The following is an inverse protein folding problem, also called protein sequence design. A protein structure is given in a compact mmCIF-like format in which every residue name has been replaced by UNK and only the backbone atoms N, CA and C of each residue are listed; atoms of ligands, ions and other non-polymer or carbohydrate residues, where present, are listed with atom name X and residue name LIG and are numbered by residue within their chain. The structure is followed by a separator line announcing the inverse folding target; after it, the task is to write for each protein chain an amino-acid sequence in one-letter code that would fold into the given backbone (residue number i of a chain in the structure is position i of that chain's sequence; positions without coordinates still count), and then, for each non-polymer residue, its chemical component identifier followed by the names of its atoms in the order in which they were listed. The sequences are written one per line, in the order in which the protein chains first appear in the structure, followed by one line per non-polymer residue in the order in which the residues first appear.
data_IF_231444074458
#
_entry.id   IF_231444074458
#
_cell.length_a   1.000
_cell.length_b   1.000
_cell.length_c   1.000
_cell.angle_alpha   90.00
_cell.angle_beta   90.00
_cell.angle_gamma   90.00
#
_symmetry.space_group_name_H-M   'P 1'
#
loop_
_entity.id
_entity.type
_entity.pdbx_description
1 polymer ?
#
# COMPACT_ATOMS: atom_id res chain seq x y z
N UNK A 1 0.10 31.16 8.26
CA UNK A 1 0.49 30.72 7.89
C UNK A 1 -0.09 30.13 7.53
N UNK A 2 -0.90 29.82 6.89
CA UNK A 2 -1.44 29.39 6.55
C UNK A 2 -0.74 27.67 5.83
N UNK A 3 -0.83 27.20 5.92
CA UNK A 3 -0.41 26.34 5.31
C UNK A 3 -1.35 25.33 5.16
N UNK A 4 -1.73 25.22 3.56
CA UNK A 4 -2.40 23.76 3.24
C UNK A 4 -1.87 22.79 3.94
N UNK A 5 -2.97 22.28 4.11
CA UNK A 5 -3.11 21.51 4.79
C UNK A 5 -3.02 20.22 3.60
N UNK A 6 -2.76 19.37 3.92
CA UNK A 6 -2.40 18.20 3.00
C UNK A 6 -3.72 17.09 3.70
N UNK A 7 -4.37 16.56 2.44
CA UNK A 7 -5.89 15.49 3.04
C UNK A 7 -5.08 14.64 3.16
N UNK A 8 -5.01 13.88 4.70
CA UNK A 8 -4.25 12.54 4.79
C UNK A 8 -5.28 11.33 4.57
N UNK A 9 -4.87 10.56 3.93
CA UNK A 9 -5.47 9.38 3.54
C UNK A 9 -5.60 8.26 4.81
N UNK A 10 -6.70 8.08 5.44
CA UNK A 10 -6.49 7.19 6.19
C UNK A 10 -5.92 5.70 5.37
N UNK A 11 -5.04 4.82 6.12
CA UNK A 11 -4.52 3.59 5.85
C UNK A 11 -5.13 2.48 6.42
N UNK A 12 -5.94 1.69 5.44
CA UNK A 12 -6.46 0.55 6.12
C UNK A 12 -5.78 -1.24 5.32
N UNK A 13 -5.72 -2.17 6.21
CA UNK A 13 -5.09 -2.93 5.60
C UNK A 13 -6.20 -4.21 5.66
N UNK A 14 -6.35 -4.88 4.67
CA UNK A 14 -7.14 -6.03 4.46
C UNK A 14 -6.18 -6.92 5.51
N UNK A 15 -7.55 -7.78 6.25
CA UNK A 15 -6.82 -8.91 7.27
C UNK A 15 -5.84 -9.51 6.48
N UNK A 16 -5.74 -10.28 5.18
CA UNK A 16 -5.31 -11.37 4.50
C UNK A 16 -3.56 -10.21 4.57
N UNK A 17 -3.32 -9.32 3.82
CA UNK A 17 -2.40 -8.35 3.85
C UNK A 17 -1.45 -8.31 4.93
N UNK A 18 -2.50 -8.05 6.61
CA UNK A 18 -1.45 -7.82 7.21
C UNK A 18 -0.90 -8.91 8.19
N UNK A 19 -1.97 -9.88 7.89
CA UNK A 19 -1.21 -11.53 8.36
C UNK A 19 -0.21 -11.42 7.54
N UNK A 20 0.03 -11.42 6.25
CA UNK A 20 0.90 -11.58 5.29
C UNK A 20 2.48 -10.81 5.63
N UNK A 21 1.91 -9.69 5.81
CA UNK A 21 3.04 -8.78 6.54
C UNK A 21 3.72 -9.31 7.69
N UNK A 22 2.86 -9.90 8.59
CA UNK A 22 3.17 -10.49 9.98
C UNK A 22 3.64 -11.67 10.09
N UNK A 23 4.27 -12.13 8.99
CA UNK A 23 4.82 -13.40 8.82
C UNK A 23 6.49 -12.61 7.97
N UNK A 24 6.65 -12.10 7.84
CA UNK A 24 8.06 -11.91 6.94
C UNK A 24 9.16 -11.43 8.13
N UNK A 25 10.59 -11.32 7.39
CA UNK A 25 11.38 -10.84 8.67
C UNK A 25 11.34 -9.22 9.35
N UNK A 26 11.48 -9.43 10.24
CA UNK A 26 11.09 -8.23 10.89
C UNK A 26 11.48 -6.38 10.04
N UNK A 27 12.96 -6.89 9.50
CA UNK A 27 13.30 -5.24 8.96
C UNK A 27 12.82 -5.06 7.86
N UNK A 28 12.01 -6.00 7.09
CA UNK A 28 11.34 -6.42 5.65
C UNK A 28 10.07 -5.80 6.37
N UNK A 29 9.62 -6.05 7.18
CA UNK A 29 8.27 -5.74 7.91
C UNK A 29 8.14 -4.37 8.39
N UNK A 30 9.20 -3.77 9.16
CA UNK A 30 9.21 -2.58 9.32
C UNK A 30 9.29 -1.35 7.96
N UNK A 31 10.08 -1.75 6.67
CA UNK A 31 9.97 -1.11 5.39
C UNK A 31 8.84 -1.04 4.86
N UNK A 32 8.39 -2.22 5.16
CA UNK A 32 6.36 -2.56 4.26
C UNK A 32 5.71 -1.42 4.97
N UNK A 33 5.70 -1.49 6.72
CA UNK A 33 5.16 -0.83 7.19
C UNK A 33 5.05 1.19 7.37
N UNK A 34 6.50 1.08 7.03
CA UNK A 34 7.03 2.48 6.70
C UNK A 34 6.42 2.84 5.18
N UNK A 35 6.33 2.30 4.42
CA UNK A 35 6.65 2.61 3.31
C UNK A 35 5.14 2.71 2.81
N UNK A 36 4.15 1.84 3.52
CA UNK A 36 2.59 2.08 3.24
C UNK A 36 1.89 2.82 4.06
N UNK A 37 2.84 3.70 4.95
CA UNK A 37 2.43 4.33 5.69
C UNK A 37 2.20 6.00 5.33
N UNK A 38 3.64 5.99 4.78
CA UNK A 38 3.55 7.04 3.73
C UNK A 38 2.39 7.59 2.75
N UNK A 39 2.10 6.26 2.18
CA UNK A 39 0.57 6.98 1.38
C UNK A 39 -0.41 7.38 1.82
N UNK A 40 -0.08 7.50 3.15
CA UNK A 40 -1.14 8.67 3.81
C UNK A 40 -0.86 9.93 3.16
N UNK A 41 -0.12 10.11 2.64
CA UNK A 41 0.15 11.81 2.62
C UNK A 41 0.29 11.78 0.80
N UNK A 42 0.89 10.51 0.13
CA UNK A 42 0.92 10.74 -1.36
C UNK A 42 0.80 8.74 -1.88
N UNK A 43 -0.93 9.04 -1.53
CA UNK A 43 -1.83 7.76 -2.10
C UNK A 43 -1.39 7.42 -3.78
N UNK A 44 -0.91 8.27 -4.37
CA UNK A 44 -0.72 7.56 -5.63
C UNK A 44 0.51 7.81 -6.26
N UNK A 45 1.60 7.44 -4.86
CA UNK A 45 2.70 6.90 -5.20
C UNK A 45 3.15 5.67 -6.32
N UNK A 46 2.15 4.70 -6.01
CA UNK A 46 2.34 3.28 -6.59
C UNK A 46 1.95 3.30 -8.42
N UNK A 47 2.29 2.70 -8.91
CA UNK A 47 2.19 2.77 -10.27
C UNK A 47 0.41 1.76 -10.89
N UNK A 48 -0.26 2.21 -11.38
CA UNK A 48 -1.31 1.88 -12.01
C UNK A 48 -1.45 1.17 -12.41
N UNK A 49 -2.24 0.07 -11.92
CA UNK A 49 -1.67 -1.55 -12.47
C UNK A 49 -3.05 -2.06 -13.63
N UNK A 50 -2.67 -2.96 -14.30
CA UNK A 50 -3.81 -3.13 -15.68
C UNK A 50 -4.48 -4.55 -15.29
N UNK A 51 -4.87 -4.80 -16.52
CA UNK A 51 -5.92 -6.09 -16.55
C UNK A 51 -6.65 -6.60 -15.62
N UNK A 52 -6.37 -7.82 -15.16
CA UNK A 52 -7.55 -8.21 -13.99
C UNK A 52 -6.91 -7.22 -12.75
N UNK A 53 -6.25 -6.78 -12.92
CA UNK A 53 -6.04 -5.62 -11.02
C UNK A 53 -6.22 -4.45 -11.59
N UNK A 54 -6.81 -4.19 -12.73
CA UNK A 54 -7.43 -2.45 -13.13
C UNK A 54 -7.75 -1.90 -12.03
N UNK A 55 -7.60 -0.59 -12.05
CA UNK A 55 -8.12 -0.02 -10.72
C UNK A 55 -7.21 -0.30 -9.54
N UNK A 56 -5.91 -0.96 -9.07
CA UNK A 56 -5.28 -1.09 -8.28
C UNK A 56 -3.76 -0.46 -8.31
N UNK A 57 -3.08 -0.05 -7.47
CA UNK A 57 -1.74 0.31 -7.51
C UNK A 57 -0.81 -0.48 -7.10
N UNK A 58 0.38 -0.40 -7.20
CA UNK A 58 1.51 -1.16 -6.62
C UNK A 58 2.84 -0.22 -6.31
N UNK A 59 2.93 -0.87 -4.73
CA UNK A 59 4.27 0.19 -4.79
C UNK A 59 5.18 -0.95 -4.26
N UNK A 60 6.76 -0.70 -4.58
CA UNK A 60 7.75 -1.73 -3.89
C UNK A 60 8.63 -1.85 -3.45
N UNK A 61 8.90 -2.27 -2.41
CA UNK A 61 9.65 -1.97 -1.01
C UNK A 61 10.88 -3.29 -1.46
N UNK A 62 11.99 -3.09 -1.94
CA UNK A 62 12.86 -4.13 -1.88
C UNK A 62 12.23 -5.07 -3.39
N UNK A 63 12.26 -6.48 -2.63
CA UNK A 63 11.96 -7.38 -3.32
C UNK A 63 10.45 -7.93 -3.28
N UNK A 64 9.86 -6.86 -2.67
CA UNK A 64 8.15 -6.77 -1.92
C UNK A 64 7.64 -6.06 -2.85
N UNK A 65 6.16 -6.38 -2.45
CA UNK A 65 5.39 -5.94 -3.65
C UNK A 65 4.21 -5.15 -2.35
N UNK A 66 3.35 -4.10 -2.91
CA UNK A 66 2.04 -4.20 -1.58
C UNK A 66 1.08 -3.16 -2.78
N UNK A 67 0.12 -4.35 -3.22
CA UNK A 67 -1.05 -3.71 -4.08
C UNK A 67 -2.12 -3.09 -3.36
N UNK A 68 -2.46 -2.07 -3.31
CA UNK A 68 -3.49 -1.22 -2.89
C UNK A 68 -4.77 -0.59 -3.89
N UNK A 69 -5.40 -0.04 -3.32
CA UNK A 69 -6.66 1.06 -3.88
C UNK A 69 -6.57 1.92 -2.98
N UNK A 70 -7.08 2.83 -4.21
CA UNK A 70 -7.33 4.52 -3.44
C UNK A 70 -8.98 4.51 -3.81
N UNK A 71 -9.40 4.69 -2.41
CA UNK A 71 -10.80 5.75 -2.40
C UNK A 71 -10.68 6.70 -2.27
N UNK A 72 -10.86 8.19 -3.63
CA UNK A 72 -10.67 9.24 -3.47
C UNK A 72 -11.74 9.97 -2.64
N UNK A 73 -12.87 9.31 -2.66
CA UNK A 73 -14.59 9.47 -2.04
C UNK A 73 -14.47 9.41 -0.83
N UNK A 74 -13.77 8.72 -0.17
CA UNK A 74 -13.83 8.46 1.20
C UNK A 74 -12.61 8.67 1.99
N UNK A 75 -11.46 9.01 1.37
CA UNK A 75 -10.43 9.41 1.76
C UNK A 75 -9.34 8.33 2.56
N UNK A 76 -9.61 7.05 1.99
CA UNK A 76 -8.84 5.81 2.57
C UNK A 76 -8.19 5.20 1.08
N UNK A 77 -6.41 4.65 1.62
CA UNK A 77 -5.85 3.83 0.86
C UNK A 77 -6.07 2.63 1.94
N UNK A 78 -6.45 1.11 0.95
CA UNK A 78 -6.50 -0.06 1.11
C UNK A 78 -5.56 -1.01 1.10
N UNK A 79 -4.90 -1.40 1.45
CA UNK A 79 -4.13 -2.63 1.14
C UNK A 79 -3.99 -3.90 0.96
N UNK A 80 -4.38 -4.12 0.28
CA UNK A 80 -5.16 -5.22 -0.24
C UNK A 80 -4.40 -6.75 -0.12
N UNK A 81 -2.99 -6.66 -0.51
CA UNK A 81 -2.55 -7.95 -0.95
C UNK A 81 -0.82 -7.32 -0.57
N UNK A 82 0.18 -7.90 0.07
CA UNK A 82 1.67 -7.77 0.16
C UNK A 82 2.44 -8.97 0.43
N UNK A 83 3.59 -9.11 -0.54
CA UNK A 83 4.06 -10.62 -0.84
C UNK A 83 5.32 -10.24 -1.94
N UNK A 84 6.08 -11.20 -1.94
CA UNK A 84 7.55 -11.05 -2.28
C UNK A 84 6.89 -11.17 -3.92
N UNK A 85 7.69 -10.70 -4.45
CA UNK A 85 7.68 -10.06 -6.16
C UNK A 85 7.42 -11.22 -6.79
N UNK A 86 7.12 -12.82 -6.43
CA UNK A 86 7.10 -13.80 -7.41
C UNK A 86 5.50 -14.39 -7.11
N UNK A 87 5.18 -14.38 -5.54
CA UNK A 87 4.03 -14.19 -5.18
C UNK A 87 2.56 -13.36 -5.27
N UNK A 88 3.24 -12.18 -5.18
CA UNK A 88 1.92 -11.52 -5.50
C UNK A 88 0.72 -11.28 -6.44
N UNK A 89 1.15 -12.09 -7.55
CA UNK A 89 0.21 -11.99 -8.37
C UNK A 89 -0.31 -13.41 -8.64
N UNK A 90 -0.06 -14.26 -7.74
CA UNK A 90 -0.68 -15.59 -7.52
C UNK A 90 -1.90 -15.62 -6.88
#
# INVERSE_FOLDING_TARGET
MSKQRKRLYQIKWKESALKSTKKFPKDIRQKIVETVEGLSEDPFLGDVLTGDLKGLRRVRIGDYRAIYLVDTAKVVAVIVKVGNRGDIYR
#
